data_IF_891065718519
#
_entry.id   IF_891065718519
#
_cell.length_a   1.000
_cell.length_b   1.000
_cell.length_c   1.000
_cell.angle_alpha   90.00
_cell.angle_beta   90.00
_cell.angle_gamma   90.00
#
_symmetry.space_group_name_H-M   'P 1'
#
loop_
_entity.id
_entity.type
_entity.pdbx_description
1 polymer ?
#
# COMPACT_ATOMS: atom_id res chain seq x y z
N UNK A 1 -23.91 -28.80 8.66
CA UNK A 1 -23.31 -29.13 9.77
C UNK A 1 -22.40 -29.84 10.55
N UNK A 2 -21.00 -29.80 10.18
CA UNK A 2 -20.03 -30.33 11.19
C UNK A 2 -18.82 -29.42 11.08
N UNK A 3 -18.04 -28.97 12.27
CA UNK A 3 -17.28 -27.74 12.69
C UNK A 3 -15.62 -28.64 12.84
N UNK A 4 -14.56 -28.65 12.21
CA UNK A 4 -13.88 -27.58 12.50
C UNK A 4 -12.72 -28.75 13.55
N UNK A 5 -11.62 -29.32 12.85
CA UNK A 5 -10.08 -29.28 13.52
C UNK A 5 -9.28 -28.50 12.49
N UNK A 6 -8.36 -27.57 12.97
CA UNK A 6 -7.35 -27.40 13.86
C UNK A 6 -7.00 -26.22 14.22
N UNK A 7 -7.03 -25.66 15.72
CA UNK A 7 -6.05 -25.05 16.20
C UNK A 7 -4.96 -25.69 16.75
N UNK A 8 -4.15 -24.67 15.71
CA UNK A 8 -2.81 -24.18 16.70
C UNK A 8 -2.68 -23.07 16.84
N UNK A 9 -3.17 -22.46 18.20
CA UNK A 9 -3.44 -21.63 18.77
C UNK A 9 -2.02 -21.44 19.71
N UNK A 10 -0.97 -20.54 19.50
CA UNK A 10 0.11 -20.20 20.25
C UNK A 10 -0.44 -19.13 21.41
N UNK A 11 -1.12 -19.13 22.09
CA UNK A 11 -1.80 -18.15 23.13
C UNK A 11 -0.95 -18.68 24.09
N UNK A 12 0.01 -17.55 24.82
CA UNK A 12 0.90 -17.91 25.59
C UNK A 12 0.24 -16.69 26.57
N UNK A 13 -0.67 -16.30 27.00
CA UNK A 13 -1.20 -15.56 27.94
C UNK A 13 -0.54 -15.31 29.17
N UNK A 14 -0.19 -14.47 29.75
CA UNK A 14 -0.14 -13.31 31.01
C UNK A 14 0.40 -14.04 32.35
N UNK A 15 1.29 -13.33 32.96
CA UNK A 15 1.68 -12.37 34.60
C UNK A 15 2.79 -11.87 34.32
N UNK A 16 2.82 -10.72 35.44
CA UNK A 16 2.17 -9.96 36.07
C UNK A 16 3.11 -8.86 36.53
N UNK A 17 2.72 -7.39 36.86
CA UNK A 17 3.53 -6.56 37.90
C UNK A 17 3.28 -4.81 37.56
N UNK A 18 2.17 -4.33 38.54
CA UNK A 18 2.26 -3.04 38.24
C UNK A 18 2.64 -1.75 38.05
N UNK A 19 2.15 -0.75 37.93
CA UNK A 19 2.46 0.72 37.73
C UNK A 19 3.82 1.49 38.36
N UNK A 20 4.47 2.33 38.00
CA UNK A 20 4.50 3.51 38.29
C UNK A 20 4.31 4.86 37.17
N UNK A 21 3.76 5.40 37.52
CA UNK A 21 3.69 6.79 36.46
C UNK A 21 5.08 7.68 36.97
N UNK A 22 6.54 7.18 35.67
CA UNK A 22 7.54 8.20 36.11
C UNK A 22 7.74 9.19 34.77
N UNK A 23 7.26 10.48 34.86
CA UNK A 23 7.98 11.25 34.11
C UNK A 23 8.80 11.11 32.78
N UNK A 24 7.93 12.08 32.09
CA UNK A 24 8.64 12.85 30.84
C UNK A 24 10.22 12.10 30.47
N UNK A 25 10.11 11.25 29.13
CA UNK A 25 10.99 11.10 28.11
C UNK A 25 10.78 11.23 27.02
N UNK A 26 10.88 12.33 26.00
CA UNK A 26 11.25 12.36 24.50
C UNK A 26 11.44 11.39 23.95
N UNK A 27 10.56 10.63 23.31
CA UNK A 27 11.20 9.14 22.36
C UNK A 27 11.24 9.94 20.88
N UNK A 28 12.01 9.82 20.07
CA UNK A 28 12.21 10.19 19.02
C UNK A 28 11.33 9.32 17.89
N UNK A 29 10.22 10.03 16.79
CA UNK A 29 9.02 9.42 15.86
C UNK A 29 9.88 7.89 15.55
N UNK A 30 8.49 6.74 15.81
CA UNK A 30 9.21 5.55 15.36
C UNK A 30 8.96 5.61 13.91
N UNK A 31 10.31 5.24 13.26
CA UNK A 31 11.08 5.34 12.40
C UNK A 31 10.01 3.84 11.28
N UNK A 32 8.99 3.71 10.93
CA UNK A 32 8.33 2.85 10.44
C UNK A 32 9.42 2.27 9.66
N UNK A 33 9.22 0.51 9.96
CA UNK A 33 10.13 -0.34 8.82
C UNK A 33 11.05 0.12 7.21
N UNK A 34 12.00 0.75 7.69
CA UNK A 34 12.64 1.29 6.35
C UNK A 34 12.66 0.30 5.30
N UNK A 35 13.40 -0.68 6.00
CA UNK A 35 13.81 -1.96 5.27
C UNK A 35 12.42 -2.42 4.06
N UNK A 36 11.61 -2.62 4.64
CA UNK A 36 10.29 -3.07 3.84
C UNK A 36 9.84 -2.41 2.87
N UNK A 37 10.31 -1.13 2.74
CA UNK A 37 9.78 0.21 2.09
C UNK A 37 10.72 -0.29 0.95
N UNK A 38 12.15 -0.11 1.21
CA UNK A 38 12.92 -0.34 -0.09
C UNK A 38 12.89 -1.76 -0.85
N UNK A 39 12.93 -2.74 -0.33
CA UNK A 39 12.04 -4.23 -1.22
C UNK A 39 11.32 -4.12 -2.32
N UNK A 40 10.01 -2.88 -1.66
CA UNK A 40 8.50 -3.10 -2.08
C UNK A 40 8.83 -1.95 -3.19
N UNK A 41 9.27 -0.91 -2.85
CA UNK A 41 9.78 -0.04 -3.78
C UNK A 41 10.58 0.02 -5.01
N UNK A 42 11.69 -1.28 -5.06
CA UNK A 42 12.02 -1.93 -5.94
C UNK A 42 11.10 -2.86 -6.77
N UNK A 43 10.57 -3.55 -6.51
CA UNK A 43 9.43 -4.37 -6.84
C UNK A 43 8.12 -3.19 -7.92
N UNK A 44 7.74 -2.08 -7.18
CA UNK A 44 6.97 -1.02 -8.17
C UNK A 44 8.01 -0.42 -8.69
N UNK A 45 8.79 -0.20 -8.59
CA UNK A 45 9.48 0.79 -10.16
C UNK A 45 9.71 0.23 -11.27
N UNK A 46 9.11 -1.06 -11.46
CA UNK A 46 9.09 -1.65 -12.87
C UNK A 46 7.94 -1.29 -13.76
N UNK A 47 6.77 -1.24 -12.61
CA UNK A 47 5.25 -0.87 -12.51
C UNK A 47 5.37 1.07 -12.65
N UNK A 48 5.83 1.54 -11.78
CA UNK A 48 6.21 2.78 -11.88
C UNK A 48 6.51 3.40 -13.63
N UNK A 49 7.57 2.84 -14.16
CA UNK A 49 7.86 3.08 -15.51
C UNK A 49 6.93 2.58 -16.70
N UNK A 50 6.63 1.42 -16.53
CA UNK A 50 5.59 0.94 -17.66
C UNK A 50 4.38 2.02 -17.55
N UNK A 51 3.90 2.12 -16.53
CA UNK A 51 2.55 3.27 -16.52
C UNK A 51 2.64 4.63 -16.70
N UNK A 52 3.86 5.23 -16.47
CA UNK A 52 4.82 6.47 -16.87
C UNK A 52 4.81 6.67 -18.51
N UNK A 53 5.30 5.33 -19.12
CA UNK A 53 5.06 5.25 -20.84
C UNK A 53 4.01 5.01 -21.26
N UNK A 54 2.87 4.27 -20.32
CA UNK A 54 2.14 4.07 -21.17
C UNK A 54 0.79 5.73 -21.09
N UNK A 55 1.16 6.71 -20.03
CA UNK A 55 0.63 7.55 -19.54
C UNK A 55 1.00 8.87 -19.95
N UNK A 56 1.86 9.34 -20.63
CA UNK A 56 2.64 10.18 -21.14
C UNK A 56 1.98 11.45 -20.96
N UNK A 57 0.85 11.68 -20.73
CA UNK A 57 -0.08 13.22 -20.39
C UNK A 57 -0.31 13.08 -18.95
N UNK A 58 -0.01 11.98 -18.26
CA UNK A 58 -0.22 12.02 -16.45
C UNK A 58 1.35 12.36 -15.84
N UNK A 59 1.44 13.34 -15.12
CA UNK A 59 2.72 13.58 -14.16
C UNK A 59 3.52 12.18 -14.04
N UNK A 60 4.80 12.09 -13.97
CA UNK A 60 5.32 10.65 -13.19
C UNK A 60 5.50 10.48 -11.79
N UNK A 61 5.18 11.72 -11.15
CA UNK A 61 4.57 11.49 -9.69
C UNK A 61 3.27 11.34 -9.45
N UNK A 62 2.30 11.74 -9.78
CA UNK A 62 1.03 11.21 -10.38
C UNK A 62 0.70 10.18 -10.14
N UNK A 63 1.75 9.01 -11.16
CA UNK A 63 1.73 7.56 -11.85
C UNK A 63 2.34 6.89 -10.22
N UNK A 64 3.07 7.42 -9.67
CA UNK A 64 3.87 7.40 -8.59
C UNK A 64 2.81 7.08 -7.27
N UNK A 65 2.05 8.27 -7.04
CA UNK A 65 1.38 7.92 -5.88
C UNK A 65 0.12 7.46 -6.15
N UNK A 66 -0.50 7.02 -7.67
CA UNK A 66 -1.91 5.89 -7.56
C UNK A 66 -1.33 4.45 -7.79
N UNK A 67 0.16 4.41 -8.06
CA UNK A 67 0.49 2.98 -7.76
C UNK A 67 0.31 2.53 -5.79
N UNK A 68 1.20 3.71 -4.99
CA UNK A 68 1.24 3.60 -3.84
C UNK A 68 -0.30 3.41 -3.46
N UNK A 69 -0.93 4.30 -3.56
CA UNK A 69 -2.63 4.25 -3.60
C UNK A 69 -3.10 2.99 -3.65
N UNK A 70 -3.06 1.90 -4.89
CA UNK A 70 -3.31 0.89 -5.26
C UNK A 70 -2.94 -0.13 -4.51
N UNK A 71 -1.39 -0.37 -4.52
CA UNK A 71 -0.96 -0.83 -3.52
C UNK A 71 -1.53 -0.89 -1.65
N UNK A 72 -2.04 0.11 -1.33
CA UNK A 72 -2.24 0.15 0.36
C UNK A 72 -4.10 -0.51 -0.07
N UNK A 73 -4.97 0.26 -1.13
CA UNK A 73 -6.13 -0.48 -1.13
C UNK A 73 -6.11 -2.38 -1.23
N UNK A 74 -4.92 -2.46 -2.10
CA UNK A 74 -4.48 -4.02 -2.00
C UNK A 74 -4.70 -4.54 -1.11
N UNK A 75 -3.82 -3.99 -0.01
CA UNK A 75 -3.42 -4.55 1.13
C UNK A 75 -4.47 -4.59 2.45
N UNK A 76 -5.54 -3.41 2.31
CA UNK A 76 -6.70 -3.32 2.64
C UNK A 76 -7.71 -3.88 2.64
N UNK A 77 -7.74 -4.67 1.21
CA UNK A 77 -8.79 -5.66 0.96
C UNK A 77 -8.48 -7.02 1.63
N UNK A 78 -7.45 -6.95 2.23
CA UNK A 78 -6.56 -8.00 1.89
C UNK A 78 -6.45 -9.25 1.07
N UNK A 79 -6.42 -8.49 -0.16
CA UNK A 79 -5.58 -9.14 -1.54
C UNK A 79 -3.93 -9.11 -1.50
N UNK A 80 -3.18 -9.99 -2.42
CA UNK A 80 -1.85 -10.09 -1.94
C UNK A 80 -1.43 -8.62 -3.56
N UNK A 81 -0.55 -7.74 -2.71
CA UNK A 81 -0.56 -6.52 -3.93
C UNK A 81 0.89 -6.83 -4.86
N UNK A 82 0.62 -7.49 -5.38
CA UNK A 82 1.21 -8.17 -6.04
C UNK A 82 1.58 -7.51 -7.25
N UNK A 83 3.02 -6.74 -7.88
CA UNK A 83 3.38 -5.98 -9.47
C UNK A 83 2.18 -5.91 -10.46
N UNK A 84 1.46 -7.26 -10.59
CA UNK A 84 0.37 -7.24 -11.53
C UNK A 84 -1.14 -7.06 -11.17
N UNK A 85 -1.05 -6.76 -9.95
CA UNK A 85 -2.70 -6.21 -9.49
C UNK A 85 -2.61 -4.97 -9.27
N UNK A 86 -1.64 -4.51 -8.31
CA UNK A 86 -1.15 -3.28 -8.86
C UNK A 86 -0.55 -2.50 -9.76
N UNK A 87 -0.42 -3.15 -10.60
CA UNK A 87 -0.51 -2.56 -12.40
C UNK A 87 -1.91 -2.42 -12.83
N UNK A 88 -2.68 -3.58 -12.59
CA UNK A 88 -3.91 -3.63 -13.19
C UNK A 88 -4.95 -2.07 -12.22
N UNK A 89 -4.84 -2.13 -11.16
CA UNK A 89 -5.39 -0.98 -10.28
C UNK A 89 -5.15 0.15 -10.70
N UNK A 90 -3.65 0.42 -10.41
CA UNK A 90 -3.24 1.91 -11.05
C UNK A 90 -3.69 2.18 -12.15
N UNK A 91 -3.42 1.49 -13.20
CA UNK A 91 -4.08 1.80 -15.14
C UNK A 91 -5.49 2.05 -15.04
N UNK A 92 -6.11 1.20 -14.63
CA UNK A 92 -7.67 1.83 -14.27
C UNK A 92 -8.32 3.17 -13.65
N UNK A 93 -7.29 3.53 -12.64
CA UNK A 93 -7.53 4.72 -11.93
C UNK A 93 -7.03 5.69 -12.68
N UNK A 94 -5.79 5.55 -13.67
CA UNK A 94 -5.18 6.28 -14.58
C UNK A 94 -6.15 6.93 -15.86
N UNK A 95 -6.84 5.63 -16.32
CA UNK A 95 -7.61 5.67 -17.59
C UNK A 95 -9.11 6.78 -16.85
N UNK A 96 -9.10 6.26 -15.84
CA UNK A 96 -10.39 6.70 -15.39
C UNK A 96 -10.07 8.22 -14.71
N UNK A 97 -8.83 8.63 -14.44
CA UNK A 97 -8.95 10.06 -14.48
C UNK A 97 -8.81 10.96 -15.92
N UNK A 98 -7.91 10.59 -16.83
CA UNK A 98 -7.86 10.42 -18.14
C UNK A 98 -9.09 10.72 -18.63
N UNK A 99 -10.04 9.88 -18.62
CA UNK A 99 -11.42 10.02 -19.05
C UNK A 99 -12.42 11.01 -18.49
N UNK A 100 -12.19 11.24 -16.94
CA UNK A 100 -12.94 12.00 -16.43
C UNK A 100 -12.50 13.65 -16.03
N UNK A 101 -11.43 13.85 -16.41
CA UNK A 101 -10.99 15.25 -16.94
C UNK A 101 -11.53 15.76 -18.25
N UNK A 102 -12.54 16.28 -18.02
CA UNK A 102 -13.55 17.18 -19.18
C UNK A 102 -12.85 17.93 -20.19
N UNK A 103 -11.53 18.08 -20.43
CA UNK A 103 -10.98 18.73 -21.50
C UNK A 103 -11.49 18.03 -22.65
N UNK A 104 -12.90 18.70 -23.43
CA UNK A 104 -13.02 19.01 -24.48
C UNK A 104 -12.32 20.64 -25.00
N UNK A 105 -11.44 20.54 -25.67
CA UNK A 105 -12.22 21.08 -27.02
C UNK A 105 -11.76 20.22 -28.18
N UNK A 106 -12.72 19.64 -28.55
CA UNK A 106 -12.83 19.10 -29.95
C UNK A 106 -12.87 20.61 -30.71
N UNK A 107 -11.68 20.79 -31.04
CA UNK A 107 -11.36 21.27 -33.01
C UNK A 107 -12.33 20.99 -33.51
#
# INVERSE_FOLDING_TARGET
MRAQILLMRGCDIYMSAPATPTSATTAPPRVRDTAGSTAEDAVLRPVNARLASEFPTVPAETVARRVREARARAEHLGVAATPQVVERVAREHLLALVNSDPATPHR
#
